data_IF_533136713503
#
_entry.id   IF_533136713503
#
_cell.length_a   1.000
_cell.length_b   1.000
_cell.length_c   1.000
_cell.angle_alpha   90.00
_cell.angle_beta   90.00
_cell.angle_gamma   90.00
#
_symmetry.space_group_name_H-M   'P 1'
#
loop_
_entity.id
_entity.type
_entity.pdbx_description
1 polymer ?
#
# COMPACT_ATOMS: atom_id res chain seq x y z
N UNK A 1 11.21 -49.56 15.87
CA UNK A 1 10.81 -49.00 14.99
C UNK A 1 11.16 -47.73 15.42
N UNK A 2 12.06 -47.25 14.71
CA UNK A 2 12.38 -45.78 14.91
C UNK A 2 11.92 -44.66 14.37
N UNK A 3 10.85 -43.96 15.07
CA UNK A 3 10.05 -43.40 14.38
C UNK A 3 11.03 -42.29 13.72
N UNK A 4 11.09 -41.81 12.48
CA UNK A 4 12.12 -40.54 11.96
C UNK A 4 10.89 -39.67 12.34
N UNK A 5 10.58 -38.75 12.77
CA UNK A 5 10.27 -37.36 12.80
C UNK A 5 11.64 -36.83 11.70
N UNK A 6 10.93 -36.78 10.56
CA UNK A 6 10.91 -35.67 9.73
C UNK A 6 11.51 -34.13 10.05
N UNK A 7 12.44 -33.90 10.47
CA UNK A 7 12.58 -32.28 10.89
C UNK A 7 11.38 -31.39 10.23
N UNK A 8 10.17 -31.09 10.52
CA UNK A 8 8.81 -30.22 10.59
C UNK A 8 9.59 -29.02 9.96
N UNK A 9 9.73 -29.05 8.82
CA UNK A 9 10.52 -27.51 8.35
C UNK A 9 10.13 -26.20 8.97
N UNK A 10 10.89 -25.92 9.48
CA UNK A 10 10.50 -24.80 10.67
C UNK A 10 10.12 -23.81 9.40
N UNK A 11 9.04 -22.90 9.48
CA UNK A 11 8.38 -22.01 8.42
C UNK A 11 9.30 -20.73 8.91
N UNK A 12 9.45 -19.87 7.83
CA UNK A 12 10.00 -18.57 7.78
C UNK A 12 9.07 -17.61 8.09
N UNK A 13 8.58 -16.28 8.53
CA UNK A 13 8.68 -15.32 8.09
C UNK A 13 9.79 -13.98 8.92
N UNK A 14 9.74 -13.32 7.35
CA UNK A 14 10.54 -12.33 7.07
C UNK A 14 9.91 -10.89 7.62
N UNK A 15 10.54 -10.64 8.03
CA UNK A 15 10.56 -8.48 8.58
C UNK A 15 11.05 -7.71 7.58
N UNK A 16 9.96 -7.21 6.68
CA UNK A 16 11.30 -6.00 5.95
C UNK A 16 10.47 -5.09 6.44
N UNK A 17 11.76 -3.72 7.45
CA UNK A 17 11.91 -2.31 7.59
C UNK A 17 11.44 -1.26 6.61
N UNK A 18 10.59 -0.51 6.41
CA UNK A 18 10.68 0.41 5.54
C UNK A 18 10.49 2.26 6.24
N UNK A 19 10.03 1.61 7.74
CA UNK A 19 10.45 2.81 9.05
C UNK A 19 8.80 3.18 9.05
N UNK A 20 8.36 4.62 9.03
CA UNK A 20 7.14 5.72 9.64
C UNK A 20 7.02 5.23 11.00
N UNK A 21 5.83 5.82 11.56
CA UNK A 21 5.39 6.01 12.63
C UNK A 21 5.58 4.97 13.73
N UNK A 22 5.46 3.42 13.41
CA UNK A 22 5.69 2.07 13.96
C UNK A 22 7.58 2.23 14.61
N UNK A 23 8.36 2.99 13.60
CA UNK A 23 9.63 3.04 14.20
C UNK A 23 9.97 4.42 14.56
N UNK A 24 9.23 5.21 15.09
CA UNK A 24 9.08 6.37 15.60
C UNK A 24 9.77 6.62 16.58
N UNK A 25 10.16 7.82 17.22
CA UNK A 25 10.78 8.43 18.64
C UNK A 25 9.84 10.22 19.10
N UNK A 26 9.50 9.73 19.96
CA UNK A 26 9.29 11.37 20.33
C UNK A 26 10.14 11.70 21.74
N UNK A 27 10.46 13.05 22.08
CA UNK A 27 10.94 13.12 23.33
C UNK A 27 10.48 12.81 24.46
N UNK A 28 9.02 12.37 24.75
CA UNK A 28 8.83 12.33 25.90
C UNK A 28 7.01 11.26 25.52
N UNK A 29 6.69 10.06 26.31
CA UNK A 29 5.73 8.86 25.88
C UNK A 29 4.84 9.14 25.92
N UNK A 30 4.05 10.76 26.32
CA UNK A 30 3.20 11.74 25.99
C UNK A 30 2.55 12.61 24.77
N UNK A 31 3.40 12.30 24.07
CA UNK A 31 3.82 13.22 22.91
C UNK A 31 3.73 12.12 21.69
N UNK A 32 2.05 11.94 21.17
CA UNK A 32 1.62 10.97 19.96
C UNK A 32 1.73 12.23 18.66
N UNK A 33 2.49 13.32 18.57
CA UNK A 33 2.24 14.04 17.38
C UNK A 33 3.68 14.61 16.78
N UNK A 34 4.72 15.32 18.09
CA UNK A 34 5.67 15.86 17.60
C UNK A 34 6.84 14.95 17.59
N UNK A 35 6.58 13.21 17.30
CA UNK A 35 7.84 12.43 16.60
C UNK A 35 8.19 12.64 15.66
N UNK A 36 9.52 12.31 15.21
CA UNK A 36 10.12 11.82 14.26
C UNK A 36 9.72 10.33 13.96
N UNK A 37 9.83 10.25 12.54
CA UNK A 37 8.99 8.25 12.13
C UNK A 37 10.96 8.19 11.99
N UNK A 38 10.36 6.88 11.55
CA UNK A 38 11.74 5.79 11.19
C UNK A 38 12.80 6.42 12.07
N UNK A 39 13.00 6.26 13.15
CA UNK A 39 13.83 6.23 14.32
C UNK A 39 14.60 4.84 14.44
N UNK A 40 14.15 4.06 14.61
CA UNK A 40 13.99 2.58 15.14
C UNK A 40 14.14 1.69 13.96
N UNK A 41 15.15 0.88 14.18
CA UNK A 41 15.54 -0.62 12.82
C UNK A 41 14.21 -1.48 13.43
N UNK A 42 14.33 -2.06 12.06
CA UNK A 42 13.47 -3.49 12.06
C UNK A 42 13.81 -4.58 13.31
N UNK A 43 14.66 -4.76 12.95
CA UNK A 43 15.55 -5.95 13.94
C UNK A 43 15.23 -5.33 15.81
N UNK A 44 15.55 -4.51 15.90
CA UNK A 44 15.02 -3.69 17.61
C UNK A 44 13.55 -3.66 17.64
N UNK A 45 12.28 -3.09 16.28
CA UNK A 45 10.99 -3.70 16.43
C UNK A 45 10.73 -4.67 17.08
N UNK A 46 11.75 -5.86 16.25
CA UNK A 46 11.18 -7.20 16.68
C UNK A 46 11.72 -7.62 17.93
N UNK A 47 12.48 -6.50 19.22
CA UNK A 47 12.82 -7.06 20.35
C UNK A 47 11.74 -7.15 21.33
N UNK A 48 11.24 -8.24 21.81
CA UNK A 48 10.42 -8.48 22.59
C UNK A 48 9.10 -9.35 22.26
N UNK A 49 8.85 -9.43 20.56
CA UNK A 49 8.36 -10.45 19.98
C UNK A 49 8.26 -11.79 19.90
N UNK A 50 7.81 -12.78 20.52
CA UNK A 50 7.85 -13.92 20.24
C UNK A 50 7.32 -14.76 19.12
N UNK A 51 7.95 -15.53 18.40
CA UNK A 51 7.28 -16.04 16.97
C UNK A 51 6.49 -16.79 17.56
N UNK A 52 5.63 -17.35 16.48
CA UNK A 52 4.52 -18.59 16.89
C UNK A 52 5.41 -19.59 16.71
N UNK A 53 4.71 -20.91 17.18
CA UNK A 53 5.29 -22.23 17.17
C UNK A 53 5.46 -22.78 15.74
N UNK A 54 6.59 -23.58 15.88
CA UNK A 54 7.41 -23.97 14.36
C UNK A 54 7.71 -22.84 13.64
N UNK A 55 7.60 -21.42 13.77
CA UNK A 55 8.01 -19.94 12.98
C UNK A 55 9.49 -19.61 13.50
N UNK A 56 9.92 -19.18 12.74
CA UNK A 56 11.39 -18.08 13.07
C UNK A 56 11.01 -17.21 11.90
N UNK A 57 11.74 -16.05 12.80
CA UNK A 57 11.83 -14.60 12.05
C UNK A 57 12.65 -14.32 11.87
N UNK A 58 12.90 -13.80 10.77
CA UNK A 58 14.01 -12.58 10.05
C UNK A 58 13.62 -11.64 10.17
N UNK A 59 14.30 -10.79 10.09
CA UNK A 59 14.62 -9.11 9.94
C UNK A 59 15.35 -8.86 9.09
N UNK A 60 14.93 -7.97 7.95
CA UNK A 60 15.69 -7.01 6.97
C UNK A 60 14.97 -5.76 6.72
N UNK A 61 16.08 -4.98 6.79
CA UNK A 61 15.93 -3.44 6.72
C UNK A 61 15.87 -3.00 5.24
N UNK A 62 14.71 -2.43 4.58
CA UNK A 62 14.90 -2.30 2.99
C UNK A 62 14.95 -0.81 3.11
N UNK A 63 14.13 0.34 3.64
CA UNK A 63 14.65 1.56 3.71
C UNK A 63 14.25 2.06 5.03
N UNK A 64 14.32 3.34 5.92
CA UNK A 64 14.05 3.91 6.73
C UNK A 64 13.63 5.34 6.76
N UNK A 65 12.58 5.50 6.16
CA UNK A 65 11.70 6.89 5.77
C UNK A 65 10.33 7.11 6.68
N UNK A 66 10.09 8.25 6.49
CA UNK A 66 8.45 8.30 6.66
C UNK A 66 7.22 8.59 4.98
N UNK A 67 6.29 7.73 4.92
CA UNK A 67 5.78 7.22 4.18
C UNK A 67 4.95 8.32 3.30
N UNK A 68 4.88 9.37 3.94
CA UNK A 68 5.22 10.74 3.32
C UNK A 68 6.27 10.87 2.14
N UNK A 69 7.24 10.27 2.72
CA UNK A 69 8.85 10.57 1.59
C UNK A 69 8.88 9.21 0.75
N UNK A 70 7.93 8.43 1.01
CA UNK A 70 8.15 7.02 0.01
C UNK A 70 8.68 7.54 -1.57
N UNK A 71 9.19 6.93 -1.55
CA UNK A 71 9.97 6.81 -3.41
C UNK A 71 9.82 6.22 -4.32
N UNK A 72 9.90 6.05 -5.57
CA UNK A 72 9.76 4.90 -6.37
C UNK A 72 10.44 3.60 -6.64
N UNK A 73 12.01 4.25 -6.33
CA UNK A 73 13.10 3.74 -5.82
C UNK A 73 12.85 2.71 -4.94
N UNK A 74 12.31 3.19 -3.55
CA UNK A 74 12.11 2.89 -2.38
C UNK A 74 11.12 1.46 -2.92
N UNK A 75 10.09 1.70 -3.37
CA UNK A 75 8.92 0.67 -4.16
C UNK A 75 9.70 -0.06 -5.23
N UNK A 76 10.23 0.19 -5.89
CA UNK A 76 11.09 -1.01 -6.62
C UNK A 76 12.39 -1.87 -5.52
N UNK A 77 12.85 -1.32 -4.83
CA UNK A 77 13.93 -1.88 -3.61
C UNK A 77 12.47 -3.01 -3.01
N UNK A 78 11.75 -2.91 -2.27
CA UNK A 78 11.03 -3.39 -1.79
C UNK A 78 10.40 -4.79 -2.35
N UNK A 79 9.64 -4.31 -3.79
CA UNK A 79 9.13 -5.30 -4.45
C UNK A 79 9.74 -6.29 -5.03
N UNK A 80 11.38 -6.14 -5.23
CA UNK A 80 12.37 -7.13 -5.42
C UNK A 80 12.69 -7.64 -4.34
N UNK A 81 12.59 -7.19 -3.18
CA UNK A 81 12.72 -7.70 -1.67
C UNK A 81 11.89 -8.82 -1.38
N UNK A 82 10.56 -8.73 -1.28
CA UNK A 82 9.48 -9.05 -1.25
C UNK A 82 9.87 -10.29 -1.91
N UNK A 83 9.65 -10.18 -4.12
CA UNK A 83 10.06 -11.20 -4.69
C UNK A 83 11.04 -12.54 -4.29
N UNK A 84 12.01 -11.57 -3.95
CA UNK A 84 13.38 -12.49 -3.31
C UNK A 84 13.16 -13.98 -2.20
N UNK A 85 12.31 -12.84 -1.04
CA UNK A 85 11.83 -13.82 -0.02
C UNK A 85 11.02 -14.99 -0.30
N UNK A 86 9.77 -14.59 -1.22
CA UNK A 86 8.62 -15.25 -1.34
C UNK A 86 8.86 -16.59 -2.34
N UNK A 87 10.17 -16.00 -3.23
CA UNK A 87 10.68 -17.54 -3.65
C UNK A 87 11.70 -18.50 -3.61
N UNK A 88 11.59 -18.20 -2.10
CA UNK A 88 12.39 -19.25 -1.07
C UNK A 88 11.07 -20.31 -0.22
N UNK A 89 11.71 -21.89 -0.26
CA UNK A 89 10.74 -22.74 0.17
C UNK A 89 10.32 -22.71 1.38
N UNK A 90 11.26 -22.76 2.22
CA UNK A 90 10.68 -22.27 3.82
C UNK A 90 10.53 -20.49 4.36
N UNK A 91 9.94 -20.07 3.33
CA UNK A 91 9.61 -18.45 3.36
C UNK A 91 8.28 -19.00 3.80
N UNK A 92 7.04 -18.45 4.76
CA UNK A 92 5.79 -18.80 5.00
C UNK A 92 5.79 -17.42 4.27
N UNK A 93 5.72 -16.16 4.61
CA UNK A 93 5.17 -15.19 4.26
C UNK A 93 6.08 -13.81 4.50
N UNK A 94 5.94 -12.49 3.95
CA UNK A 94 6.58 -11.53 4.38
C UNK A 94 5.51 -10.49 5.05
N UNK A 95 6.24 -10.12 6.32
CA UNK A 95 5.44 -8.43 6.90
C UNK A 95 6.14 -7.45 6.53
N UNK A 96 6.12 -6.72 6.46
CA UNK A 96 6.03 -5.01 5.95
C UNK A 96 6.26 -4.13 7.18
N UNK A 97 7.09 -3.58 8.07
CA UNK A 97 6.58 -2.81 8.80
C UNK A 97 6.96 -1.47 8.13
N UNK A 98 5.58 -0.29 7.80
CA UNK A 98 5.23 0.90 6.98
C UNK A 98 4.86 1.87 7.69
N UNK A 99 5.12 3.32 7.17
CA UNK A 99 4.05 4.08 7.87
C UNK A 99 3.01 4.59 7.11
N UNK A 100 1.86 4.96 7.66
CA UNK A 100 0.28 5.07 7.87
C UNK A 100 0.16 5.54 6.86
N UNK A 101 0.77 6.88 6.33
CA UNK A 101 0.16 8.19 5.63
C UNK A 101 0.32 7.22 3.92
N UNK A 102 0.91 6.63 3.27
CA UNK A 102 1.22 5.78 1.81
C UNK A 102 1.02 4.48 2.38
N UNK A 103 0.00 3.78 3.16
CA UNK A 103 0.46 2.47 2.83
C UNK A 103 -0.14 2.01 2.07
N UNK A 104 -1.93 2.79 1.83
CA UNK A 104 -2.75 2.18 0.93
C UNK A 104 -2.29 2.22 -0.45
N UNK A 105 -1.13 2.90 -0.89
CA UNK A 105 -0.72 3.10 -1.95
C UNK A 105 0.27 2.18 -2.24
N UNK A 106 1.17 1.68 -1.04
CA UNK A 106 2.48 0.63 -1.22
C UNK A 106 1.68 -0.64 -1.59
N UNK A 107 0.48 -1.08 -0.56
CA UNK A 107 -0.11 -2.28 -0.76
C UNK A 107 -0.92 -2.59 -2.00
N UNK A 108 -1.45 -1.08 -2.91
CA UNK A 108 -2.01 -2.15 -3.93
C UNK A 108 -0.71 -1.84 -4.84
N UNK A 109 0.04 -1.01 -4.88
CA UNK A 109 1.67 -0.74 -5.69
C UNK A 109 2.15 -2.56 -5.79
N UNK A 110 2.37 -3.24 -4.58
CA UNK A 110 2.51 -4.84 -4.25
C UNK A 110 1.73 -5.82 -4.56
N UNK A 111 0.51 -5.09 -4.65
CA UNK A 111 -0.46 -6.33 -4.99
C UNK A 111 -0.63 -6.10 -6.57
N UNK A 112 -0.39 -5.39 -7.24
CA UNK A 112 -0.22 -4.94 -8.74
C UNK A 112 0.99 -5.69 -9.03
N UNK A 113 1.89 -6.19 -8.65
CA UNK A 113 3.59 -6.33 -9.18
C UNK A 113 3.82 -7.82 -8.89
N UNK A 114 3.07 -8.23 -7.62
CA UNK A 114 3.54 -9.33 -7.12
C UNK A 114 2.46 -10.20 -7.33
N UNK A 115 1.22 -9.91 -7.37
CA UNK A 115 0.09 -11.16 -7.28
C UNK A 115 0.62 -12.62 -6.46
N UNK A 116 1.37 -12.35 -5.01
CA UNK A 116 1.58 -13.37 -4.50
C UNK A 116 0.86 -14.45 -4.46
N UNK A 117 1.47 -15.61 -4.05
CA UNK A 117 0.90 -16.93 -3.90
C UNK A 117 1.11 -16.87 -2.41
N UNK A 118 1.83 -16.78 -1.95
CA UNK A 118 2.32 -16.66 -0.52
C UNK A 118 1.67 -15.27 0.27
N UNK A 119 1.55 -14.87 1.59
CA UNK A 119 0.63 -13.46 1.92
C UNK A 119 2.53 -12.55 2.43
N UNK A 120 1.72 -11.42 1.59
CA UNK A 120 3.11 -9.73 2.08
C UNK A 120 1.85 -9.16 2.79
N UNK A 121 1.82 -9.22 4.31
CA UNK A 121 1.35 -8.29 5.09
C UNK A 121 2.03 -7.19 5.92
N UNK A 122 1.35 -6.11 4.95
CA UNK A 122 2.15 -4.65 5.70
C UNK A 122 1.49 -4.28 6.84
N UNK A 123 2.06 -3.64 8.10
CA UNK A 123 1.41 -3.48 9.16
C UNK A 123 2.07 -2.19 9.24
N UNK A 124 1.49 -1.20 10.71
CA UNK A 124 1.65 0.25 10.95
C UNK A 124 1.47 0.25 12.38
N UNK A 125 2.10 1.98 12.92
CA UNK A 125 0.93 1.97 14.06
C UNK A 125 0.63 3.45 13.67
N UNK A 126 -0.59 4.10 14.77
CA UNK A 126 -0.88 5.39 14.62
C UNK A 126 -0.07 6.45 15.82
N UNK A 127 0.68 5.55 16.71
CA UNK A 127 1.06 6.18 17.79
C UNK A 127 3.00 6.16 17.51
N UNK A 128 3.61 6.74 18.05
CA UNK A 128 5.17 6.53 17.97
C UNK A 128 5.59 5.18 18.69
N UNK A 129 6.83 4.98 19.17
CA UNK A 129 7.40 3.26 19.72
C UNK A 129 7.57 4.12 21.11
N UNK A 130 7.69 4.97 20.97
CA UNK A 130 7.92 6.00 22.64
C UNK A 130 6.55 6.15 23.57
N UNK A 131 5.84 6.01 22.75
CA UNK A 131 4.35 6.27 23.36
C UNK A 131 4.08 5.45 24.36
N UNK A 132 2.84 6.20 25.95
CA UNK A 132 2.58 5.31 26.69
C UNK A 132 1.80 4.12 26.13
N UNK A 133 1.13 3.74 25.32
CA UNK A 133 0.23 2.89 25.04
C UNK A 133 0.74 2.50 23.24
N UNK A 134 1.73 2.04 22.93
CA UNK A 134 1.80 2.19 21.35
C UNK A 134 1.30 0.95 20.97
N UNK A 135 0.64 1.27 19.88
CA UNK A 135 0.02 0.11 19.12
C UNK A 135 0.83 -0.67 18.04
N UNK A 136 1.86 -0.29 17.85
CA UNK A 136 2.70 -0.80 17.10
C UNK A 136 3.03 -2.53 17.05
N UNK A 137 3.77 -2.62 18.57
CA UNK A 137 3.96 -4.13 19.70
C UNK A 137 2.90 -5.34 18.58
N UNK A 138 1.60 -4.89 18.73
CA UNK A 138 0.25 -5.86 18.91
C UNK A 138 -0.05 -6.00 17.17
N UNK A 139 0.24 -4.64 16.51
CA UNK A 139 -0.35 -4.78 14.86
C UNK A 139 1.06 -5.54 14.39
N UNK A 140 2.30 -5.39 15.01
CA UNK A 140 3.34 -6.76 14.03
C UNK A 140 3.20 -8.01 14.89
N UNK A 141 2.47 -8.25 15.60
CA UNK A 141 2.21 -9.80 16.28
C UNK A 141 0.93 -10.62 15.28
N UNK A 142 0.22 -9.60 15.43
CA UNK A 142 -1.00 -9.71 14.21
C UNK A 142 -0.80 -10.01 12.74
N UNK A 143 0.36 -9.25 12.44
CA UNK A 143 0.93 -9.18 10.90
C UNK A 143 1.65 -10.40 10.76
N UNK A 144 2.49 -10.91 12.13
CA UNK A 144 3.13 -11.89 11.49
C UNK A 144 2.17 -13.49 12.21
N UNK A 145 1.29 -13.33 12.88
CA UNK A 145 0.25 -14.55 12.60
C UNK A 145 -0.52 -14.75 11.33
N UNK A 146 -1.04 -13.58 10.39
CA UNK A 146 -1.63 -13.21 9.24
C UNK A 146 -0.39 -14.00 8.47
N UNK A 147 0.80 -13.71 8.50
CA UNK A 147 1.59 -14.46 7.55
C UNK A 147 1.78 -15.45 7.98
N UNK A 148 1.81 -16.24 8.91
CA UNK A 148 2.03 -17.48 9.24
C UNK A 148 0.86 -18.26 8.80
N UNK A 149 -0.16 -17.81 8.39
CA UNK A 149 -1.89 -18.35 8.46
C UNK A 149 -1.74 -19.46 6.90
N UNK A 150 -1.71 -20.61 7.44
CA UNK A 150 -1.55 -21.89 5.90
C UNK A 150 -3.15 -21.01 4.77
N UNK A 151 -2.40 -21.02 3.85
CA UNK A 151 -3.29 -20.91 2.76
C UNK A 151 -3.41 -19.43 2.32
N UNK A 152 -2.78 -18.54 3.60
CA UNK A 152 -2.65 -17.23 3.34
C UNK A 152 -2.06 -16.70 2.02
N UNK A 153 -2.59 -15.59 1.22
CA UNK A 153 -1.96 -15.04 0.32
C UNK A 153 -2.24 -13.99 -0.46
N UNK A 154 -1.42 -12.87 -1.48
CA UNK A 154 -1.91 -11.86 -1.71
C UNK A 154 -1.19 -10.80 -0.42
N UNK A 155 -1.57 -9.84 -0.91
CA UNK A 155 -1.29 -8.46 0.12
C UNK A 155 -2.53 -8.05 0.67
N UNK A 156 -2.08 -8.13 2.14
CA UNK A 156 -2.86 -7.47 3.28
C UNK A 156 -2.44 -6.16 4.07
N UNK A 157 -3.03 -5.86 4.61
CA UNK A 157 -2.90 -4.79 5.63
C UNK A 157 -3.62 -5.30 6.98
N UNK A 158 -2.17 -5.52 8.22
CA UNK A 158 -2.81 -5.48 9.60
C UNK A 158 -2.43 -4.67 10.33
N UNK A 159 -3.47 -3.80 11.01
CA UNK A 159 -3.60 -2.97 12.24
C UNK A 159 -4.99 -2.52 12.99
N UNK A 160 -4.81 -2.52 14.50
CA UNK A 160 -5.91 -2.72 15.15
C UNK A 160 -6.89 -4.22 14.75
N UNK A 161 -6.41 -4.81 14.96
CA UNK A 161 -6.82 -6.51 14.73
C UNK A 161 -7.76 -7.08 13.47
N UNK A 162 -7.71 -5.75 12.63
CA UNK A 162 -8.67 -6.00 11.30
C UNK A 162 -7.45 -6.33 10.24
N UNK A 163 -7.97 -7.67 9.04
CA UNK A 163 -7.12 -7.95 8.25
C UNK A 163 -7.90 -7.12 6.56
N UNK A 164 -7.19 -6.23 6.21
CA UNK A 164 -7.50 -5.61 4.73
C UNK A 164 -7.11 -6.31 3.75
N UNK A 165 -7.95 -6.29 2.63
CA UNK A 165 -6.93 -6.32 1.49
C UNK A 165 -6.28 -5.04 0.71
N UNK A 166 -5.31 -5.35 0.52
CA UNK A 166 -4.41 -4.54 -0.11
C UNK A 166 -5.10 -3.10 -1.18
N UNK A 167 -5.92 -3.92 -2.18
CA UNK A 167 -6.59 -3.00 -2.90
C UNK A 167 -7.35 -2.04 -2.28
N UNK A 168 -8.21 -2.76 -1.54
CA UNK A 168 -8.99 -2.06 -0.38
C UNK A 168 -9.47 -0.91 0.60
N UNK A 169 -7.79 -1.21 1.25
CA UNK A 169 -7.68 -0.39 2.05
C UNK A 169 -7.29 1.14 1.99
N UNK A 170 -7.83 2.35 3.10
CA UNK A 170 -7.90 3.31 2.78
C UNK A 170 -7.76 3.74 4.13
N UNK A 171 -6.93 4.41 4.74
CA UNK A 171 -6.58 5.52 5.64
C UNK A 171 -8.01 6.32 5.54
N UNK A 172 -8.78 6.52 6.43
CA UNK A 172 -9.92 7.27 6.61
C UNK A 172 -10.01 8.03 8.03
N UNK A 173 -9.43 7.86 8.95
CA UNK A 173 -9.09 8.48 10.27
C UNK A 173 -7.39 9.54 9.95
N UNK A 174 -7.40 10.32 10.75
CA UNK A 174 -6.23 10.97 10.91
C UNK A 174 -5.23 10.80 12.24
N UNK A 175 -5.90 9.83 12.96
CA UNK A 175 -5.80 10.35 14.38
C UNK A 175 -5.87 8.61 15.46
N UNK A 176 -7.39 8.24 15.29
CA UNK A 176 -7.73 7.05 15.93
C UNK A 176 -6.52 5.94 15.62
N UNK A 177 -6.76 4.77 16.53
CA UNK A 177 -6.21 3.71 16.04
C UNK A 177 -6.65 2.46 14.99
N UNK A 178 -7.97 2.80 15.25
CA UNK A 178 -8.94 2.17 14.08
C UNK A 178 -8.81 3.11 12.43
N UNK A 179 -8.29 3.34 12.33
CA UNK A 179 -8.08 4.44 11.18
C UNK A 179 -7.97 4.09 9.99
N UNK A 180 -8.27 2.77 9.73
CA UNK A 180 -8.46 2.31 8.52
C UNK A 180 -9.75 1.72 7.79
N UNK A 181 -10.12 1.29 7.32
CA UNK A 181 -11.33 0.71 6.03
C UNK A 181 -11.37 0.72 4.77
N UNK A 182 -11.66 -0.88 4.50
CA UNK A 182 -11.89 -1.20 3.21
C UNK A 182 -13.17 -0.97 2.77
N UNK A 183 -13.96 0.23 2.50
CA UNK A 183 -14.91 0.35 2.01
C UNK A 183 -16.15 -0.34 1.65
N UNK A 184 -16.65 -0.55 0.63
CA UNK A 184 -17.89 -1.65 0.48
C UNK A 184 -17.10 -2.61 0.50
N UNK A 185 -16.16 -3.08 0.65
CA UNK A 185 -15.83 -4.12 -0.10
C UNK A 185 -15.56 -5.53 1.73
N UNK A 186 -15.46 -4.66 2.61
CA UNK A 186 -15.70 -5.12 3.77
C UNK A 186 -13.82 -5.58 4.11
N UNK A 187 -13.76 -5.80 5.22
CA UNK A 187 -12.18 -6.55 5.65
C UNK A 187 -12.07 -8.00 5.23
N UNK A 188 -10.99 -8.58 4.81
CA UNK A 188 -10.53 -9.51 4.65
C UNK A 188 -10.83 -10.49 5.85
N UNK A 189 -10.89 -10.35 6.85
CA UNK A 189 -10.71 -11.17 8.65
C UNK A 189 -10.38 -10.25 9.54
N UNK A 190 -9.76 -11.10 10.89
CA UNK A 190 -9.82 -10.05 11.40
C UNK A 190 -8.63 -11.22 12.47
N UNK A 191 -8.10 -10.61 13.45
CA UNK A 191 -7.18 -11.60 14.59
C UNK A 191 -7.69 -11.30 15.67
N UNK A 192 -8.03 -12.44 16.37
CA UNK A 192 -8.81 -12.87 17.58
C UNK A 192 -7.68 -13.35 18.47
N UNK A 193 -7.45 -13.55 19.49
CA UNK A 193 -6.41 -14.15 20.47
C UNK A 193 -5.12 -15.05 19.66
N UNK A 194 -4.58 -14.29 18.52
CA UNK A 194 -3.33 -14.68 17.64
C UNK A 194 -4.28 -15.41 16.34
N UNK A 195 -5.26 -15.64 16.67
CA UNK A 195 -6.13 -16.70 15.18
C UNK A 195 -6.82 -15.63 14.17
N UNK A 196 -6.51 -16.11 13.02
CA UNK A 196 -7.08 -15.37 11.70
C UNK A 196 -8.44 -15.79 11.78
N UNK A 197 -9.42 -15.47 11.60
CA UNK A 197 -10.92 -15.31 11.52
C UNK A 197 -11.19 -14.62 10.36
N UNK A 198 -11.12 -15.69 9.31
CA UNK A 198 -11.61 -15.20 7.57
C UNK A 198 -13.12 -14.65 7.92
N UNK A 199 -13.63 -13.26 6.44
CA UNK A 199 -15.34 -13.33 6.44
C UNK A 199 -14.81 -13.27 4.87
N UNK A 200 -14.00 -13.03 4.69
CA UNK A 200 -13.76 -12.82 2.82
C UNK A 200 -12.83 -13.59 2.50
N UNK A 201 -12.86 -14.15 0.82
CA UNK A 201 -11.63 -14.88 0.41
C UNK A 201 -10.25 -13.95 0.83
N UNK A 202 -9.20 -14.56 1.16
CA UNK A 202 -7.70 -13.59 0.22
C UNK A 202 -7.88 -13.06 -0.72
N UNK A 203 -7.38 -12.04 -0.93
CA UNK A 203 -7.31 -11.21 -2.33
C UNK A 203 -6.36 -12.08 -3.20
N UNK A 204 -7.16 -11.67 -4.19
CA UNK A 204 -6.41 -12.96 -5.34
C UNK A 204 -6.17 -11.71 -6.22
N UNK A 205 -5.41 -11.70 -7.59
CA UNK A 205 -5.03 -10.63 -8.36
C UNK A 205 -4.06 -11.54 -9.65
N UNK A 206 -4.21 -10.94 -10.98
CA UNK A 206 -3.23 -11.53 -11.54
C UNK A 206 -2.04 -10.38 -11.86
N UNK A 207 -1.03 -10.72 -11.45
CA UNK A 207 0.19 -9.71 -11.65
C UNK A 207 -0.01 -9.07 -12.73
N UNK A 208 0.59 -7.67 -12.74
CA UNK A 208 0.94 -7.11 -14.27
C UNK A 208 2.56 -7.45 -14.83
N UNK A 209 2.39 -7.38 -16.33
CA UNK A 209 3.88 -7.84 -16.30
C UNK A 209 4.65 -7.25 -16.14
N UNK A 210 5.56 -7.75 -14.48
CA UNK A 210 6.43 -6.85 -13.74
C UNK A 210 7.55 -6.66 -13.99
N UNK A 211 8.16 -7.97 -15.31
CA UNK A 211 9.30 -7.73 -15.61
C UNK A 211 10.71 -6.58 -15.79
N UNK A 212 9.73 -5.49 -15.86
CA UNK A 212 10.51 -4.04 -16.24
C UNK A 212 10.88 -3.67 -14.71
N UNK A 213 10.05 -3.93 -13.79
CA UNK A 213 9.63 -3.49 -12.28
C UNK A 213 11.21 -4.20 -11.78
N UNK A 214 10.97 -5.90 -11.33
CA UNK A 214 11.72 -6.46 -11.33
C UNK A 214 12.80 -6.63 -11.91
N UNK A 215 13.05 -6.69 -13.14
CA UNK A 215 14.37 -7.00 -13.68
C UNK A 215 15.17 -5.97 -13.57
N UNK A 216 14.88 -4.38 -14.13
CA UNK A 216 15.95 -3.36 -14.46
C UNK A 216 16.10 -2.41 -13.39
N UNK A 217 17.65 -2.83 -13.45
CA UNK A 217 18.60 -1.80 -12.32
C UNK A 217 17.62 -0.28 -11.96
N UNK A 218 17.14 0.43 -13.17
CA UNK A 218 16.23 1.16 -12.89
C UNK A 218 15.38 1.25 -13.63
N UNK A 219 13.98 1.94 -13.16
CA UNK A 219 12.89 2.02 -14.14
C UNK A 219 12.77 3.82 -14.66
N UNK A 220 12.47 4.23 -15.33
CA UNK A 220 12.06 5.11 -15.59
C UNK A 220 10.69 5.52 -15.46
N UNK A 221 10.19 6.29 -14.33
CA UNK A 221 8.41 5.72 -14.13
C UNK A 221 8.23 7.44 -14.65
N UNK A 222 6.80 6.85 -15.36
CA UNK A 222 6.44 7.55 -16.16
C UNK A 222 5.19 8.64 -15.37
N UNK A 223 5.66 10.02 -15.57
CA UNK A 223 4.73 10.97 -14.71
C UNK A 223 3.16 10.95 -14.85
N UNK A 224 2.77 10.77 -13.92
CA UNK A 224 1.03 10.62 -13.16
C UNK A 224 1.23 11.43 -12.52
N UNK A 225 -0.09 12.62 -12.36
CA UNK A 225 -0.69 13.59 -11.70
C UNK A 225 -1.95 13.38 -11.04
N UNK A 226 -2.19 14.00 -10.19
CA UNK A 226 -3.52 13.70 -9.72
C UNK A 226 -4.18 15.53 -9.37
N UNK A 227 -5.40 15.62 -10.25
CA UNK A 227 -5.79 16.86 -9.91
C UNK A 227 -7.49 16.66 -9.59
N UNK A 228 -7.68 17.58 -8.58
CA UNK A 228 -8.73 17.90 -7.59
C UNK A 228 -9.95 18.17 -8.76
N UNK A 229 -10.94 17.93 -8.68
CA UNK A 229 -12.78 19.03 -8.80
C UNK A 229 -13.33 19.68 -7.78
N UNK A 230 -13.45 20.49 -7.44
CA UNK A 230 -14.39 21.39 -6.59
C UNK A 230 -14.75 22.63 -6.86
N UNK A 231 -15.45 23.14 -6.01
CA UNK A 231 -15.96 24.27 -6.36
C UNK A 231 -15.33 25.48 -7.28
N UNK A 232 -15.39 26.10 -8.23
CA UNK A 232 -14.34 26.95 -8.48
C UNK A 232 -13.44 26.48 -9.43
N UNK A 233 -12.68 25.70 -9.44
CA UNK A 233 -12.14 24.53 -10.00
C UNK A 233 -11.80 25.24 -12.30
N UNK A 234 -10.20 25.41 -11.94
CA UNK A 234 -10.27 25.44 -13.55
C UNK A 234 -9.27 24.84 -14.23
N UNK A 235 -8.93 24.91 -15.58
CA UNK A 235 -8.22 24.30 -16.37
C UNK A 235 -6.34 24.98 -16.05
N UNK A 236 -6.33 25.41 -15.53
CA UNK A 236 -5.21 26.22 -15.29
C UNK A 236 -4.15 25.34 -14.33
N UNK A 237 -4.33 24.60 -13.84
CA UNK A 237 -3.85 23.36 -13.22
C UNK A 237 -3.02 22.17 -13.94
N UNK A 238 -3.99 21.95 -14.93
CA UNK A 238 -3.51 21.21 -16.23
C UNK A 238 -2.52 21.98 -16.88
N UNK A 239 -2.81 22.92 -17.76
CA UNK A 239 -2.43 24.09 -17.95
C UNK A 239 -1.11 24.05 -17.73
N UNK A 240 -0.61 24.45 -16.82
CA UNK A 240 0.22 24.33 -16.07
C UNK A 240 1.42 23.01 -16.30
N UNK A 241 0.66 22.00 -15.97
CA UNK A 241 1.27 20.49 -16.14
C UNK A 241 2.07 20.24 -17.13
N UNK A 242 1.34 20.58 -18.08
CA UNK A 242 1.64 20.47 -19.31
C UNK A 242 2.95 21.27 -20.11
N UNK A 243 3.32 22.03 -19.44
CA UNK A 243 4.49 23.35 -19.73
C UNK A 243 5.59 22.16 -19.26
N UNK A 244 6.20 21.74 -20.75
CA UNK A 244 7.38 21.22 -20.80
C UNK A 244 8.69 21.86 -19.95
N UNK A 245 8.84 22.70 -19.00
CA UNK A 245 9.67 23.65 -18.01
C UNK A 245 11.48 22.73 -17.84
N UNK A 246 11.66 21.67 -18.43
CA UNK A 246 13.02 20.83 -18.11
C UNK A 246 12.16 19.19 -17.10
N UNK A 247 11.19 19.38 -16.61
CA UNK A 247 10.75 18.11 -15.92
C UNK A 247 10.07 16.75 -17.46
N UNK A 248 10.34 16.06 -16.80
CA UNK A 248 9.81 14.81 -17.45
C UNK A 248 8.43 14.99 -18.32
N UNK A 249 7.69 14.76 -19.34
CA UNK A 249 6.71 14.91 -19.69
C UNK A 249 5.70 14.21 -19.15
N UNK A 250 4.14 14.94 -18.77
CA UNK A 250 3.15 14.07 -18.27
C UNK A 250 2.76 13.21 -19.42
N UNK A 251 2.79 11.96 -18.30
CA UNK A 251 2.33 10.57 -19.24
C UNK A 251 0.63 10.35 -18.86
N UNK A 252 0.26 10.54 -17.93
CA UNK A 252 -0.89 10.44 -17.14
C UNK A 252 -1.40 11.52 -16.12
N UNK A 253 -2.69 11.26 -16.27
CA UNK A 253 -3.48 12.44 -15.40
C UNK A 253 -4.62 11.93 -14.82
N UNK A 254 -4.81 11.86 -13.48
CA UNK A 254 -5.58 11.31 -12.83
C UNK A 254 -6.85 12.39 -12.32
N UNK A 255 -8.04 12.49 -12.37
CA UNK A 255 -8.87 13.41 -12.06
C UNK A 255 -9.57 12.60 -10.81
N UNK A 256 -9.17 13.70 -9.73
CA UNK A 256 -10.75 13.57 -8.52
C UNK A 256 -11.89 14.17 -8.67
N UNK A 257 -12.41 13.33 -8.85
CA UNK A 257 -13.70 13.83 -9.86
C UNK A 257 -14.83 14.03 -8.53
N UNK A 258 -15.73 15.15 -8.49
CA UNK A 258 -16.60 15.46 -7.75
C UNK A 258 -18.22 13.94 -8.13
N UNK A 259 -18.68 13.26 -6.50
CA UNK A 259 -19.81 12.68 -6.56
C UNK A 259 -19.13 11.35 -7.94
N UNK A 260 -20.10 10.95 -8.87
CA UNK A 260 -20.34 9.71 -9.29
C UNK A 260 -19.44 10.43 -10.72
N UNK A 261 -18.16 10.17 -10.20
CA UNK A 261 -17.54 11.11 -12.03
C UNK A 261 -17.36 12.46 -12.71
N UNK A 262 -18.15 13.45 -11.65
CA UNK A 262 -18.41 14.55 -12.61
C UNK A 262 -17.18 15.58 -12.43
N UNK A 263 -17.08 16.40 -13.39
CA UNK A 263 -15.85 17.77 -13.34
C UNK A 263 -16.57 19.02 -13.56
N UNK A 264 -16.16 20.00 -12.71
CA UNK A 264 -16.24 21.22 -13.22
C UNK A 264 -16.18 21.44 -15.61
N UNK A 265 -16.80 21.98 -15.74
CA UNK A 265 -16.11 22.13 -16.68
C UNK A 265 -14.97 22.78 -17.43
N UNK A 266 -14.48 23.79 -16.86
CA UNK A 266 -13.40 24.58 -17.03
C UNK A 266 -12.22 23.44 -17.01
N UNK A 267 -12.09 22.41 -15.66
CA UNK A 267 -11.27 21.45 -15.80
C UNK A 267 -11.46 20.24 -16.87
N UNK A 268 -12.37 20.10 -16.79
CA UNK A 268 -12.89 18.30 -18.23
C UNK A 268 -12.29 19.48 -19.22
N UNK A 269 -12.61 20.58 -19.78
CA UNK A 269 -12.09 21.30 -20.63
C UNK A 269 -10.71 21.03 -21.22
N UNK A 270 -10.12 21.29 -20.48
CA UNK A 270 -8.71 21.59 -19.99
C UNK A 270 -7.96 19.81 -20.18
N UNK A 271 -8.86 19.08 -19.50
CA UNK A 271 -8.63 17.55 -19.29
C UNK A 271 -8.56 16.88 -21.12
N UNK A 272 -9.91 16.76 -21.76
CA UNK A 272 -10.05 16.81 -22.55
C UNK A 272 -8.86 17.48 -23.49
N UNK A 273 -8.44 18.55 -23.22
CA UNK A 273 -7.16 19.20 -24.55
C UNK A 273 -5.57 18.30 -23.84
N UNK A 274 -5.67 18.39 -22.76
CA UNK A 274 -4.38 17.41 -22.36
C UNK A 274 -4.41 16.20 -23.09
N UNK A 275 -5.58 15.39 -22.91
CA UNK A 275 -5.80 14.02 -23.60
C UNK A 275 -5.84 14.50 -25.00
N UNK A 276 -6.20 15.24 -25.88
CA UNK A 276 -5.88 15.39 -27.67
C UNK A 276 -4.41 15.49 -27.46
N UNK A 277 -3.41 16.27 -26.54
CA UNK A 277 -2.11 15.94 -26.51
C UNK A 277 -1.39 15.12 -26.29
N UNK A 278 -1.93 13.68 -26.10
CA UNK A 278 -1.79 12.39 -25.71
C UNK A 278 -1.07 11.97 -24.10
N UNK A 279 -2.09 12.96 -23.44
CA UNK A 279 -1.90 12.36 -22.16
C UNK A 279 -3.01 11.22 -21.71
N UNK A 280 -2.69 9.98 -21.37
CA UNK A 280 -3.41 9.49 -20.74
C UNK A 280 -4.62 9.69 -19.29
N UNK A 281 -5.56 10.14 -19.58
CA UNK A 281 -6.73 10.84 -18.56
C UNK A 281 -7.68 9.76 -17.97
N UNK A 282 -8.04 9.66 -17.07
CA UNK A 282 -8.82 8.86 -16.17
C UNK A 282 -9.79 9.44 -15.18
N UNK A 283 -10.64 9.19 -14.57
CA UNK A 283 -11.34 9.83 -13.64
C UNK A 283 -11.65 8.89 -12.90
N UNK A 284 -11.44 9.14 -11.44
CA UNK A 284 -11.70 8.98 -10.19
C UNK A 284 -12.37 9.64 -9.28
N UNK A 285 -12.96 9.07 -8.50
CA UNK A 285 -13.87 10.04 -7.22
C UNK A 285 -12.57 9.98 -5.91
N UNK A 286 -13.15 11.58 -5.89
CA UNK A 286 -12.95 11.90 -4.45
C UNK A 286 -13.55 11.55 -3.29
N UNK A 287 -15.26 10.88 -3.89
CA UNK A 287 -16.16 10.32 -2.00
C UNK A 287 -14.96 9.07 -1.87
N UNK A 288 -15.15 9.50 -0.56
CA UNK A 288 -14.65 8.00 0.00
C UNK A 288 -14.69 6.54 0.30
N UNK A 289 -16.11 6.38 -0.57
CA UNK A 289 -16.97 4.73 -0.99
C UNK A 289 -17.50 5.02 -1.86
N UNK A 290 -17.81 3.88 -2.46
CA UNK A 290 -18.72 3.73 -4.04
C UNK A 290 -17.70 3.94 -4.82
N UNK A 291 -18.03 3.49 -6.35
CA UNK A 291 -17.87 3.24 -7.44
C UNK A 291 -18.11 4.56 -7.94
N UNK A 292 -17.22 4.67 -9.77
CA UNK A 292 -18.17 5.92 -10.78
C UNK A 292 -19.08 4.21 -11.62
N UNK A 293 -19.99 5.56 -11.89
CA UNK A 293 -20.98 3.96 -12.56
C UNK A 293 -21.07 5.09 -13.97
N UNK A 294 -20.46 4.30 -15.06
CA UNK A 294 -19.75 5.25 -16.37
C UNK A 294 -21.05 5.10 -17.08
N UNK A 295 -21.49 6.55 -17.85
CA UNK A 295 -22.60 6.41 -19.06
C UNK A 295 -22.20 5.79 -20.28
N UNK A 296 -23.06 5.91 -21.17
CA UNK A 296 -23.26 5.76 -22.74
C UNK A 296 -22.25 6.95 -23.24
N UNK A 297 -21.37 7.05 -23.52
CA UNK A 297 -20.58 8.34 -23.65
C UNK A 297 -20.19 8.99 -23.58
N UNK A 298 -19.83 9.27 -22.07
CA UNK A 298 -18.69 9.95 -21.05
C UNK A 298 -17.09 9.90 -22.26
N UNK A 299 -16.62 11.00 -22.07
CA UNK A 299 -15.70 11.31 -22.94
C UNK A 299 -14.59 10.84 -22.37
N UNK A 300 -14.52 10.44 -21.18
CA UNK A 300 -13.24 10.30 -20.60
C UNK A 300 -13.16 9.02 -19.86
N UNK A 301 -12.37 7.83 -20.02
CA UNK A 301 -12.95 6.89 -19.06
C UNK A 301 -12.47 6.13 -17.39
N UNK A 302 -12.82 6.30 -16.64
CA UNK A 302 -12.74 5.94 -15.29
C UNK A 302 -11.77 4.85 -14.57
N UNK A 303 -11.96 4.96 -13.43
CA UNK A 303 -11.15 3.64 -12.80
C UNK A 303 -11.83 3.06 -11.65
N UNK A 304 -13.04 3.17 -11.72
CA UNK A 304 -14.04 2.06 -11.48
C UNK A 304 -14.17 2.37 -9.44
N UNK A 305 -14.19 1.57 -9.04
CA UNK A 305 -13.85 1.74 -8.00
C UNK A 305 -12.17 2.29 -6.94
N UNK A 306 -11.78 2.07 -8.20
CA UNK A 306 -10.05 3.03 -7.00
C UNK A 306 -10.16 4.36 -7.09
N UNK A 307 -9.86 4.56 -5.57
CA UNK A 307 -9.11 5.85 -5.10
C UNK A 307 -8.62 6.69 -6.31
N UNK A 308 -8.22 8.40 -6.06
CA UNK A 308 -7.52 9.04 -6.69
C UNK A 308 -6.07 8.05 -6.77
N UNK A 309 -5.48 8.16 -5.77
CA UNK A 309 -3.81 7.50 -5.24
C UNK A 309 -3.48 6.28 -5.89
N UNK A 310 -4.54 5.22 -5.52
CA UNK A 310 -5.05 3.73 -6.50
C UNK A 310 -4.97 3.88 -7.63
N UNK A 311 -6.04 4.91 -8.30
CA UNK A 311 -5.71 4.78 -9.78
C UNK A 311 -4.91 5.19 -10.37
N UNK A 312 -3.89 6.78 -9.69
CA UNK A 312 -2.83 6.76 -10.21
C UNK A 312 -1.39 5.69 -10.71
N UNK A 313 -1.13 5.19 -9.75
CA UNK A 313 -0.52 3.84 -9.91
C UNK A 313 -1.09 2.68 -10.48
N UNK A 314 -2.12 2.66 -10.56
CA UNK A 314 -2.45 1.68 -12.09
C UNK A 314 -2.28 2.22 -13.29
N UNK A 315 -2.28 3.25 -13.22
CA UNK A 315 -1.93 4.35 -15.01
C UNK A 315 -0.68 4.59 -14.86
N UNK A 316 -0.02 4.49 -14.02
CA UNK A 316 1.88 4.56 -13.97
C UNK A 316 1.86 2.98 -14.81
N UNK A 317 1.26 1.56 -13.82
CA UNK A 317 1.96 0.77 -14.25
C UNK A 317 1.22 0.25 -15.87
N UNK A 318 0.30 0.85 -16.15
CA UNK A 318 -0.29 0.61 -17.57
C UNK A 318 0.55 1.20 -18.70
N UNK A 319 1.21 2.40 -18.00
CA UNK A 319 1.87 3.57 -19.13
C UNK A 319 3.19 2.91 -18.70
N UNK A 320 3.83 2.10 -18.25
CA UNK A 320 5.05 1.28 -18.65
C UNK A 320 4.83 0.18 -19.10
N UNK A 321 3.55 -0.61 -19.91
CA UNK A 321 3.82 -1.75 -20.33
C UNK A 321 4.23 -3.12 -19.71
#
# INVERSE_FOLDING_TARGET
>A
MVNSSSPELRRRVVVLGTGGTIAGRAASSDDNIGYTAAQVGVADLLGGIEAPDGVTLEAEQVAQVDSKDMSFDIWQQLARRCAHWLAQADVAGVVITHGTDTIEETAFFLHSVLAPSKPVVLTCAMRPATALSPDGPQNVRDAIGVAATQGARGVTVVCAGVVHGGVDIQKVHTYRLDAFASGDAGPVGYVEEGEVRLVRPWPQGQAVPAAKILGAAAVQWPRVEIVMSHAGASGAVIDALLLHGGAEPLRGLVLATTGNGTLHHALEAAALKARGAGVSVVRATRCTSGRILPKAGDPLRDAGALTPVKARIALMLELLG
#
